data_IF_920983761518
#
_entry.id   IF_920983761518
#
_cell.length_a   1.000
_cell.length_b   1.000
_cell.length_c   1.000
_cell.angle_alpha   90.00
_cell.angle_beta   90.00
_cell.angle_gamma   90.00
#
_symmetry.space_group_name_H-M   'P 1'
#
loop_
_entity.id
_entity.type
_entity.pdbx_description
1 polymer ?
#
# COMPACT_ATOMS: atom_id res chain seq x y z
N UNK A 1 -3.66 20.42 -8.39
CA UNK A 1 -4.13 19.55 -7.29
C UNK A 1 -3.08 19.08 -6.25
N UNK A 2 -3.03 17.10 -7.58
CA UNK A 2 -2.57 16.49 -6.45
C UNK A 2 -1.01 16.69 -6.85
N UNK A 3 -0.18 17.28 -7.72
CA UNK A 3 0.88 16.91 -7.64
C UNK A 3 1.68 18.05 -6.88
N UNK A 4 0.92 19.09 -6.82
CA UNK A 4 1.08 20.32 -5.53
C UNK A 4 0.52 19.17 -4.00
N UNK A 5 -0.04 18.13 -4.02
CA UNK A 5 0.35 17.71 -2.87
C UNK A 5 0.81 16.38 -2.70
N UNK A 6 1.40 15.97 -3.40
CA UNK A 6 2.56 14.85 -3.45
C UNK A 6 3.88 15.68 -3.45
N UNK A 7 4.00 16.81 -3.94
CA UNK A 7 5.11 17.50 -3.65
C UNK A 7 5.28 18.05 -2.08
N UNK A 8 4.09 18.56 -1.75
CA UNK A 8 3.94 18.98 -0.23
C UNK A 8 4.40 17.39 0.96
N UNK A 9 3.99 16.27 0.28
CA UNK A 9 4.05 15.66 1.28
C UNK A 9 5.38 14.45 0.92
N UNK A 10 5.79 14.80 0.15
CA UNK A 10 7.13 14.58 0.16
C UNK A 10 8.56 15.52 0.70
N UNK A 11 7.68 16.77 1.19
CA UNK A 11 8.32 17.31 1.63
C UNK A 11 8.47 18.03 3.49
N UNK A 12 7.31 17.39 3.78
CA UNK A 12 6.56 17.51 5.32
C UNK A 12 6.57 15.72 5.46
N UNK A 13 6.80 14.91 4.57
CA UNK A 13 6.48 13.49 5.24
C UNK A 13 4.97 12.63 5.20
N UNK A 14 4.91 11.91 4.80
CA UNK A 14 3.39 10.81 4.43
C UNK A 14 2.76 10.37 5.57
N UNK A 15 4.21 9.93 6.89
CA UNK A 15 3.29 9.28 7.98
C UNK A 15 2.38 10.06 8.64
N UNK A 16 3.35 11.27 9.22
CA UNK A 16 3.15 12.20 9.77
C UNK A 16 1.08 12.58 9.10
N UNK A 17 0.81 12.87 7.53
CA UNK A 17 -0.76 13.47 6.94
C UNK A 17 -1.16 12.18 6.92
N UNK A 18 -0.72 10.51 7.17
CA UNK A 18 -1.54 9.59 7.14
C UNK A 18 -2.00 9.03 8.13
N UNK A 19 -1.45 9.61 9.58
CA UNK A 19 -1.79 9.84 10.93
C UNK A 19 -3.13 10.89 11.35
N UNK A 20 -2.57 12.29 10.84
CA UNK A 20 -3.28 13.26 10.97
C UNK A 20 -4.90 12.73 10.08
N UNK A 21 -4.92 11.96 8.72
CA UNK A 21 -6.00 11.90 7.90
C UNK A 21 -7.02 10.98 8.45
N UNK A 22 -6.21 9.80 9.26
CA UNK A 22 -6.84 8.95 10.14
C UNK A 22 -7.93 9.63 11.10
N UNK A 23 -7.11 10.59 11.74
CA UNK A 23 -8.21 11.09 12.90
C UNK A 23 -8.90 12.29 12.12
N UNK A 24 -8.89 12.90 11.18
CA UNK A 24 -10.07 13.71 10.76
C UNK A 24 -10.90 12.61 10.16
N UNK A 25 -10.51 11.96 8.95
CA UNK A 25 -11.75 11.35 8.49
C UNK A 25 -11.98 10.16 8.63
N UNK A 26 -11.72 9.52 9.99
CA UNK A 26 -12.30 8.06 9.78
C UNK A 26 -13.32 7.89 10.10
N UNK A 27 -14.55 8.90 10.37
CA UNK A 27 -16.15 9.10 10.93
C UNK A 27 -16.65 9.13 9.50
N UNK A 28 -15.81 9.59 8.39
CA UNK A 28 -16.50 10.01 6.77
C UNK A 28 -16.41 9.06 5.74
N UNK A 29 -17.64 8.81 5.28
CA UNK A 29 -17.39 7.78 4.02
C UNK A 29 -16.61 8.56 3.03
N UNK A 30 -15.70 7.43 2.50
CA UNK A 30 -14.67 7.82 1.33
C UNK A 30 -14.68 6.35 0.55
N UNK A 31 -14.69 6.84 -0.80
CA UNK A 31 -14.86 5.68 -1.87
C UNK A 31 -13.76 5.32 -1.70
N UNK A 32 -12.63 5.24 -1.86
CA UNK A 32 -11.25 5.02 -1.70
C UNK A 32 -10.91 4.21 -0.63
N UNK A 33 -11.73 3.95 1.09
CA UNK A 33 -11.48 3.78 1.88
C UNK A 33 -12.25 2.90 2.90
N UNK A 34 -11.94 1.45 3.23
CA UNK A 34 -13.14 1.04 4.32
C UNK A 34 -12.36 0.90 5.28
N UNK A 35 -13.40 1.91 5.93
CA UNK A 35 -12.93 2.53 7.58
C UNK A 35 -12.75 0.61 8.31
N UNK A 36 -13.93 -0.10 7.66
CA UNK A 36 -14.25 -1.44 8.71
C UNK A 36 -12.93 -2.24 9.44
N UNK A 37 -11.71 -1.71 7.98
CA UNK A 37 -10.85 -2.28 7.99
C UNK A 37 -9.19 -1.58 8.51
N UNK A 38 -9.61 -0.65 8.75
CA UNK A 38 -8.27 0.08 9.00
C UNK A 38 -9.12 0.90 10.24
N UNK A 39 -8.01 0.55 11.32
CA UNK A 39 -8.23 0.86 12.30
C UNK A 39 -6.73 1.98 12.73
N UNK A 40 -7.06 2.48 14.27
CA UNK A 40 -5.71 3.81 14.07
C UNK A 40 -4.49 2.68 14.11
N UNK A 41 -4.38 1.40 15.09
CA UNK A 41 -3.32 0.65 14.85
C UNK A 41 -2.91 0.10 13.63
N UNK A 42 -3.52 -0.19 12.96
CA UNK A 42 -2.77 -0.39 11.74
C UNK A 42 -2.38 0.70 11.15
N UNK A 43 -3.04 2.01 10.82
CA UNK A 43 -2.59 2.94 10.20
C UNK A 43 -0.91 3.31 11.52
N UNK A 44 -1.05 3.61 12.50
CA UNK A 44 0.08 3.73 13.28
C UNK A 44 1.19 2.70 13.06
N UNK A 45 0.99 1.37 12.69
CA UNK A 45 2.10 0.85 12.06
C UNK A 45 2.40 0.86 11.18
N UNK A 46 1.54 1.39 10.20
CA UNK A 46 2.47 1.43 8.88
C UNK A 46 2.90 2.58 8.36
N UNK A 47 2.08 3.86 9.22
CA UNK A 47 3.17 5.16 9.09
C UNK A 47 4.55 4.72 9.83
N UNK A 48 4.50 3.92 11.24
CA UNK A 48 5.74 3.88 11.22
C UNK A 48 7.03 2.41 10.64
N UNK A 49 6.34 1.74 10.01
CA UNK A 49 6.90 0.89 9.23
C UNK A 49 6.99 0.80 7.82
N UNK A 50 5.98 1.52 7.35
CA UNK A 50 6.49 1.79 5.65
C UNK A 50 7.18 3.13 5.34
N UNK A 51 8.19 3.21 4.52
CA UNK A 51 9.05 4.73 4.39
C UNK A 51 8.24 5.13 3.23
N UNK A 52 8.30 6.50 3.70
CA UNK A 52 7.69 7.42 2.92
C UNK A 52 7.70 7.14 1.17
N UNK A 53 8.84 7.04 1.16
CA UNK A 53 9.04 7.22 -0.59
C UNK A 53 8.57 5.93 -1.17
N UNK A 54 8.00 5.12 -0.21
CA UNK A 54 7.28 4.03 -0.53
C UNK A 54 5.78 4.44 -0.66
N UNK A 55 5.34 5.00 0.02
CA UNK A 55 3.95 5.08 0.16
C UNK A 55 3.41 6.56 -1.09
N UNK A 56 4.48 7.19 -1.34
CA UNK A 56 4.50 8.15 -2.57
C UNK A 56 4.20 7.56 -3.67
N UNK A 57 5.58 6.58 -3.59
CA UNK A 57 5.36 5.65 -4.95
C UNK A 57 4.06 5.33 -5.37
N UNK A 58 3.65 4.43 -4.35
CA UNK A 58 2.18 3.59 -4.57
C UNK A 58 1.16 4.70 -4.89
N UNK A 59 0.95 5.97 -4.25
CA UNK A 59 0.18 6.48 -4.33
C UNK A 59 -0.29 7.63 -5.38
N UNK A 60 1.10 7.31 -6.24
CA UNK A 60 1.50 8.01 -7.78
C UNK A 60 1.44 7.33 -8.75
N UNK A 61 1.43 5.89 -8.41
CA UNK A 61 0.99 5.24 -9.50
C UNK A 61 -0.40 4.34 -9.74
N UNK A 62 -1.23 4.49 -8.26
CA UNK A 62 -2.51 4.38 -8.34
C UNK A 62 -3.37 5.72 -8.51
N UNK A 63 -3.05 7.02 -8.66
CA UNK A 63 -3.80 8.29 -9.07
C UNK A 63 -3.19 8.53 -10.50
N UNK A 64 -2.01 8.24 -10.62
CA UNK A 64 -1.54 8.04 -12.30
C UNK A 64 -3.03 7.36 -13.65
N UNK A 65 -3.24 6.34 -13.37
CA UNK A 65 -4.45 5.67 -13.47
C UNK A 65 -5.24 5.23 -12.46
N UNK A 66 -6.30 5.79 -11.96
CA UNK A 66 -7.16 5.29 -11.00
C UNK A 66 -7.95 3.64 -11.58
N UNK A 67 -8.02 3.38 -12.72
CA UNK A 67 -8.88 2.53 -12.93
C UNK A 67 -8.46 0.92 -13.65
N UNK A 68 -7.09 1.20 -14.31
CA UNK A 68 -6.13 0.35 -14.14
C UNK A 68 -5.27 0.12 -12.77
N UNK A 69 -4.93 1.08 -12.16
CA UNK A 69 -4.16 0.72 -11.06
C UNK A 69 -4.51 0.66 -9.89
N UNK A 70 -5.37 0.30 -9.42
CA UNK A 70 -6.99 -0.61 -8.34
C UNK A 70 -6.86 -1.81 -8.61
N UNK A 71 -6.72 -2.21 -9.64
CA UNK A 71 -6.58 -3.69 -9.19
C UNK A 71 -5.15 -4.73 -9.31
N UNK A 72 -5.45 -5.59 -8.41
CA UNK A 72 -3.94 -6.71 -8.45
C UNK A 72 -3.11 -6.10 -7.74
N UNK A 73 -3.38 -5.27 -6.39
CA UNK A 73 -2.17 -4.95 -5.43
C UNK A 73 -2.55 -6.31 -5.11
N UNK A 74 -1.40 -6.47 -3.74
CA UNK A 74 -0.98 -7.64 -2.98
C UNK A 74 -2.16 -7.89 -2.22
N UNK A 75 -2.44 -9.17 -2.05
CA UNK A 75 -3.42 -9.60 -0.99
C UNK A 75 -3.24 -9.22 0.82
N UNK A 76 -1.87 -9.17 1.10
CA UNK A 76 -1.37 -8.92 2.89
C UNK A 76 -0.63 -8.01 2.29
N UNK A 77 -0.48 -7.11 3.82
CA UNK A 77 0.68 -6.56 4.17
C UNK A 77 1.17 -6.77 5.59
N UNK A 78 2.31 -7.16 5.46
CA UNK A 78 3.00 -7.81 6.93
C UNK A 78 3.67 -6.79 7.50
N UNK A 79 3.27 -6.56 8.52
CA UNK A 79 4.74 -5.11 9.06
C UNK A 79 5.20 -5.60 10.52
N UNK A 80 6.36 -5.27 10.38
CA UNK A 80 7.40 -5.76 10.86
C UNK A 80 7.49 -4.50 11.95
N UNK A 81 8.34 -4.52 12.84
CA UNK A 81 9.06 -3.59 13.97
C UNK A 81 9.77 -2.43 13.88
N UNK A 82 9.99 -2.41 12.63
CA UNK A 82 11.27 -1.19 12.43
C UNK A 82 10.91 -0.77 10.98
N UNK A 83 11.51 0.64 10.82
CA UNK A 83 11.42 1.09 9.18
C UNK A 83 11.91 0.48 8.48
N UNK A 84 11.16 0.17 7.18
CA UNK A 84 11.77 -0.82 6.08
C UNK A 84 11.10 -2.60 6.17
N UNK A 85 11.26 -2.75 7.44
CA UNK A 85 10.91 -4.24 7.85
C UNK A 85 9.25 -4.46 7.47
N UNK A 86 8.78 -4.82 6.12
CA UNK A 86 7.39 -4.77 5.91
C UNK A 86 7.95 -5.71 5.08
N UNK A 87 6.37 -6.66 4.31
CA UNK A 87 6.23 -7.15 3.02
C UNK A 87 4.95 -6.66 2.67
N UNK A 88 4.56 -6.66 1.32
CA UNK A 88 3.41 -6.70 0.14
C UNK A 88 3.65 -8.32 0.11
N UNK A 89 2.67 -9.39 0.19
CA UNK A 89 2.31 -10.71 -0.26
C UNK A 89 1.29 -10.52 -1.11
N UNK A 90 1.71 -11.15 -2.35
CA UNK A 90 0.29 -11.79 -2.89
C UNK A 90 -0.01 -13.50 -2.67
N UNK A 91 -1.08 -14.28 -2.80
CA UNK A 91 -1.10 -15.32 -1.73
C UNK A 91 -2.03 -16.11 -3.42
N UNK A 92 -1.36 -17.46 -3.61
CA UNK A 92 -1.59 -18.17 -4.37
C UNK A 92 -2.24 -19.29 -3.77
N UNK A 93 -3.34 -20.01 -4.39
CA UNK A 93 -3.46 -21.27 -3.92
C UNK A 93 -3.07 -22.19 -5.12
N UNK A 94 -3.30 -23.52 -5.03
CA UNK A 94 -3.16 -25.09 -5.76
C UNK A 94 -3.68 -24.72 -6.83
N UNK A 95 -3.11 -24.26 -8.18
CA UNK A 95 -3.44 -23.87 -9.87
C UNK A 95 -3.54 -22.32 -9.69
N UNK A 96 -3.73 -21.81 -9.18
CA UNK A 96 -4.20 -20.32 -8.77
C UNK A 96 -2.17 -20.00 -10.16
N UNK A 97 -2.46 -18.86 -11.12
CA UNK A 97 -1.80 -17.98 -11.56
C UNK A 97 -1.80 -16.74 -11.13
N UNK A 98 -0.75 -15.78 -11.11
CA UNK A 98 -0.85 -14.27 -11.35
C UNK A 98 -1.61 -13.64 -12.34
N UNK A 99 -2.22 -12.59 -12.20
CA UNK A 99 -2.84 -12.37 -13.33
C UNK A 99 -1.75 -11.07 -13.41
N UNK A 100 -2.71 -10.33 -14.97
CA UNK A 100 -1.21 -9.59 -15.33
C UNK A 100 -1.46 -8.09 -14.32
N UNK A 101 -2.43 -7.77 -13.92
CA UNK A 101 -2.40 -6.59 -13.28
C UNK A 101 -1.42 -6.84 -11.96
N UNK A 102 -1.23 -7.91 -11.22
CA UNK A 102 -0.43 -8.78 -10.44
C UNK A 102 1.19 -8.26 -10.54
N UNK A 103 1.18 -9.23 -11.80
CA UNK A 103 2.72 -8.81 -12.33
C UNK A 103 2.81 -7.41 -12.60
N UNK A 104 2.28 -6.55 -13.09
CA UNK A 104 2.90 -5.41 -13.20
C UNK A 104 2.76 -4.93 -11.92
N UNK A 105 2.45 -4.53 -10.69
CA UNK A 105 2.40 -4.24 -9.26
C UNK A 105 3.93 -5.33 -9.24
N UNK A 106 3.82 -6.36 -9.27
CA UNK A 106 5.50 -7.04 -8.97
C UNK A 106 6.50 -6.20 -9.78
N UNK A 107 6.39 -5.92 -10.79
CA UNK A 107 7.51 -5.33 -11.42
C UNK A 107 7.92 -3.97 -11.16
N UNK A 108 6.60 -3.44 -10.43
CA UNK A 108 6.65 -2.16 -10.16
C UNK A 108 7.55 -1.46 -8.78
N UNK A 109 6.94 -2.79 -8.05
CA UNK A 109 7.71 -2.76 -6.18
C UNK A 109 9.24 -3.26 -6.76
N UNK A 110 10.07 -4.36 -7.54
CA UNK A 110 10.90 -4.77 -8.06
C UNK A 110 11.44 -3.44 -8.48
N UNK A 111 11.05 -2.61 -9.18
CA UNK A 111 11.87 -1.59 -9.67
C UNK A 111 12.29 -0.48 -8.56
N UNK A 112 11.23 -0.53 -7.66
CA UNK A 112 11.40 0.74 -6.78
C UNK A 112 12.06 0.55 -5.16
N UNK A 113 12.51 -0.84 -5.29
CA UNK A 113 12.69 -1.72 -4.23
C UNK A 113 12.09 -1.76 -2.98
N UNK A 114 11.04 -1.95 -3.04
CA UNK A 114 9.04 -1.84 -2.35
C UNK A 114 9.30 -3.63 -1.79
N UNK A 115 9.24 -3.87 -0.65
CA UNK A 115 9.62 -5.09 -0.68
C UNK A 115 8.10 -6.09 -0.79
N UNK A 116 8.23 -7.24 -1.76
CA UNK A 116 6.94 -7.77 -2.05
C UNK A 116 7.26 -9.19 -2.42
N UNK A 117 6.47 -10.10 -2.17
CA UNK A 117 6.52 -11.31 -2.45
C UNK A 117 5.41 -12.27 -3.28
N UNK A 118 5.51 -13.46 -3.23
CA UNK A 118 4.21 -13.96 -3.76
C UNK A 118 4.11 -15.19 -2.67
N UNK A 119 2.93 -15.62 -2.24
CA UNK A 119 3.08 -17.31 -1.26
C UNK A 119 2.40 -18.14 -2.21
N UNK A 120 3.21 -19.19 -2.02
CA UNK A 120 2.33 -20.01 -2.66
C UNK A 120 1.85 -21.19 -1.51
N UNK A 121 0.62 -21.29 -1.49
CA UNK A 121 0.02 -22.46 -0.17
C UNK A 121 -0.20 -23.76 -0.63
N UNK A 122 -0.02 -24.83 -0.15
CA UNK A 122 -0.27 -26.22 -0.73
C UNK A 122 -1.34 -26.64 0.32
N UNK A 123 -2.25 -27.51 0.41
CA UNK A 123 -2.89 -28.34 1.35
C UNK A 123 -2.10 -29.62 1.97
N UNK A 124 -1.78 -30.13 2.87
CA UNK A 124 -1.47 -31.91 3.46
C UNK A 124 -2.84 -32.41 3.53
#
# INVERSE_FOLDING_TARGET
LLEVRLAELRATGAAAALRLAYRQYADFQCRWVDWRRVDRELVEAAATVIPDEHLLAIWERMLFDPRENRRGFPDLVALGDAPGDYCLVEVKGPGDALQESQKRWLRFFGARDIPAAVAWVSWA
#
